data_IF_080574118802
#
_entry.id   IF_080574118802
#
_cell.length_a   1.000
_cell.length_b   1.000
_cell.length_c   1.000
_cell.angle_alpha   90.00
_cell.angle_beta   90.00
_cell.angle_gamma   90.00
#
_symmetry.space_group_name_H-M   'P 1'
#
loop_
_entity.id
_entity.type
_entity.pdbx_description
1 polymer ?
#
# COMPACT_ATOMS: atom_id res chain seq x y z
N UNK A 1 -0.29 -6.86 -37.47
CA UNK A 1 -0.70 -6.64 -36.27
C UNK A 1 0.04 -6.48 -35.61
N UNK A 2 0.12 -5.23 -34.77
CA UNK A 2 1.03 -5.05 -33.65
C UNK A 2 0.45 -5.39 -32.02
N UNK A 3 0.39 -5.99 -31.42
CA UNK A 3 0.12 -6.45 -29.97
C UNK A 3 1.04 -6.01 -29.08
N UNK A 4 0.71 -5.29 -28.09
CA UNK A 4 1.53 -4.74 -26.59
C UNK A 4 0.75 -5.56 -25.80
N UNK A 5 1.98 -6.18 -25.07
CA UNK A 5 1.40 -7.46 -24.06
C UNK A 5 2.19 -7.17 -22.98
N UNK A 6 1.30 -6.57 -21.79
CA UNK A 6 1.05 -7.15 -20.50
C UNK A 6 1.81 -8.79 -19.87
N UNK A 7 2.66 -8.73 -19.90
CA UNK A 7 3.17 -10.33 -19.13
C UNK A 7 3.08 -10.51 -17.77
N UNK A 8 2.47 -9.76 -16.74
CA UNK A 8 2.43 -9.68 -15.51
C UNK A 8 3.37 -9.74 -14.82
N UNK A 9 3.39 -9.99 -13.17
CA UNK A 9 4.84 -10.27 -12.79
C UNK A 9 5.72 -11.78 -11.90
N UNK A 10 4.54 -12.88 -12.87
CA UNK A 10 4.98 -13.74 -12.76
C UNK A 10 3.76 -14.61 -13.77
N UNK A 11 4.44 -16.08 -14.58
CA UNK A 11 3.71 -16.65 -15.66
C UNK A 11 1.99 -16.82 -15.04
N UNK A 12 1.80 -17.07 -14.03
CA UNK A 12 0.21 -17.20 -13.27
C UNK A 12 -0.64 -15.61 -13.41
N UNK A 13 0.64 -14.97 -13.67
CA UNK A 13 -0.04 -13.65 -13.75
C UNK A 13 -0.47 -12.86 -15.31
N UNK A 14 0.01 -13.95 -15.98
CA UNK A 14 -0.60 -13.29 -17.43
C UNK A 14 -2.17 -13.64 -17.61
N UNK A 15 -2.75 -12.82 -18.50
CA UNK A 15 -4.24 -12.72 -18.34
C UNK A 15 -4.70 -13.40 -19.72
N UNK A 16 -5.63 -13.90 -19.59
CA UNK A 16 -6.44 -15.06 -20.68
C UNK A 16 -5.98 -14.08 -21.94
N UNK A 17 -6.25 -13.18 -22.07
CA UNK A 17 -6.62 -12.74 -23.19
C UNK A 17 -4.98 -12.33 -23.82
N UNK A 18 -3.99 -11.97 -22.79
CA UNK A 18 -2.36 -11.98 -22.84
C UNK A 18 -2.19 -12.72 -23.82
N UNK A 19 -2.24 -14.47 -22.90
CA UNK A 19 -1.73 -15.26 -23.08
C UNK A 19 -2.34 -15.98 -25.00
N UNK A 20 -3.63 -15.66 -24.70
CA UNK A 20 -4.05 -15.87 -26.59
C UNK A 20 -3.59 -14.92 -27.54
N UNK A 21 -3.13 -14.03 -27.55
CA UNK A 21 -2.18 -13.27 -28.19
C UNK A 21 -1.21 -13.30 -28.43
N UNK A 22 -0.41 -13.81 -27.15
CA UNK A 22 0.95 -14.54 -27.55
C UNK A 22 1.08 -15.69 -28.25
N UNK A 23 0.21 -16.62 -27.93
CA UNK A 23 -0.21 -17.77 -29.16
C UNK A 23 -0.25 -17.60 -30.35
N UNK A 24 -1.32 -16.68 -30.55
CA UNK A 24 -1.69 -16.36 -31.81
C UNK A 24 -0.18 -15.09 -32.70
N UNK A 25 0.87 -14.49 -31.66
CA UNK A 25 1.83 -14.05 -32.60
C UNK A 25 2.63 -14.93 -33.46
N UNK A 26 3.32 -14.72 -34.56
CA UNK A 26 3.86 -14.90 -35.23
C UNK A 26 5.35 -15.01 -34.95
N UNK A 27 5.61 -13.65 -34.05
CA UNK A 27 6.94 -12.71 -33.48
C UNK A 27 6.62 -12.21 -32.25
N UNK A 28 8.25 -12.51 -31.31
CA UNK A 28 7.91 -12.24 -29.75
C UNK A 28 9.05 -10.98 -29.75
N UNK A 29 8.68 -9.67 -29.96
CA UNK A 29 9.64 -8.49 -29.68
C UNK A 29 9.73 -8.22 -27.64
N UNK A 30 10.75 -8.62 -27.07
CA UNK A 30 10.67 -8.49 -26.03
C UNK A 30 12.62 -7.98 -25.19
N UNK A 31 12.15 -7.06 -23.66
CA UNK A 31 13.76 -7.85 -23.55
C UNK A 31 14.24 -9.22 -22.89
N UNK A 32 15.54 -9.30 -23.05
CA UNK A 32 15.98 -10.56 -22.98
C UNK A 32 15.53 -11.23 -21.43
N UNK A 33 15.19 -11.13 -20.36
CA UNK A 33 14.56 -11.53 -19.19
C UNK A 33 12.94 -11.55 -18.90
N UNK A 34 12.64 -10.70 -19.67
CA UNK A 34 10.99 -10.95 -20.30
C UNK A 34 10.66 -12.13 -20.62
N UNK A 35 11.20 -12.24 -22.21
CA UNK A 35 11.35 -13.09 -23.38
C UNK A 35 11.74 -14.76 -22.42
N UNK A 36 12.36 -14.77 -21.26
CA UNK A 36 12.79 -15.71 -20.80
C UNK A 36 12.42 -16.50 -19.68
N UNK A 37 11.15 -15.49 -18.99
CA UNK A 37 10.52 -16.09 -17.96
C UNK A 37 9.43 -16.64 -18.73
N UNK A 38 8.85 -16.31 -19.91
CA UNK A 38 7.82 -16.97 -20.57
C UNK A 38 8.13 -18.09 -21.70
N UNK A 39 9.38 -18.30 -21.50
CA UNK A 39 10.00 -19.36 -22.69
C UNK A 39 9.26 -20.57 -23.24
N UNK A 40 8.32 -21.18 -21.84
CA UNK A 40 7.78 -22.06 -22.24
C UNK A 40 6.15 -22.16 -23.33
N UNK A 41 5.57 -20.99 -23.29
CA UNK A 41 4.65 -20.58 -24.72
C UNK A 41 5.17 -19.57 -25.74
N UNK A 42 6.71 -19.81 -25.73
CA UNK A 42 7.26 -19.05 -27.09
C UNK A 42 7.26 -20.31 -28.30
N UNK A 43 7.50 -21.66 -28.16
CA UNK A 43 7.54 -22.47 -29.01
C UNK A 43 6.94 -22.22 -30.54
N UNK A 44 7.68 -22.32 -31.74
CA UNK A 44 7.36 -22.42 -32.91
C UNK A 44 7.56 -20.51 -32.96
N UNK A 45 8.19 -19.46 -32.81
CA UNK A 45 7.56 -18.25 -32.81
C UNK A 45 9.40 -17.70 -32.98
N UNK A 46 9.34 -16.59 -33.90
CA UNK A 46 10.66 -15.90 -33.74
C UNK A 46 10.59 -15.00 -32.77
N UNK A 47 11.92 -14.86 -32.33
CA UNK A 47 12.53 -14.15 -30.92
C UNK A 47 12.94 -12.85 -31.30
N UNK A 48 13.09 -12.09 -30.97
CA UNK A 48 13.61 -10.81 -31.25
C UNK A 48 13.89 -9.93 -29.78
N UNK A 49 14.93 -10.63 -29.30
CA UNK A 49 15.82 -10.11 -27.76
C UNK A 49 16.51 -8.91 -27.68
N UNK A 50 16.43 -7.77 -27.53
CA UNK A 50 17.12 -6.99 -27.30
C UNK A 50 17.62 -6.71 -25.89
N UNK A 51 18.62 -5.60 -25.35
CA UNK A 51 18.97 -5.29 -24.14
C UNK A 51 18.31 -4.17 -23.33
N UNK A 52 18.80 -3.62 -22.26
CA UNK A 52 18.48 -2.70 -21.67
C UNK A 52 19.05 -1.38 -21.96
N UNK A 53 18.00 -0.31 -22.03
CA UNK A 53 17.81 0.88 -22.84
C UNK A 53 17.65 0.83 -24.03
N UNK A 54 17.44 -0.01 -24.76
CA UNK A 54 17.07 -0.47 -26.45
C UNK A 54 15.63 -0.17 -26.49
N UNK A 55 14.09 0.98 -25.83
CA UNK A 55 13.41 0.61 -26.10
C UNK A 55 12.81 1.15 -27.04
N UNK A 56 12.85 2.16 -27.82
CA UNK A 56 12.22 2.80 -29.29
C UNK A 56 12.77 1.31 -30.35
N UNK A 57 13.82 1.05 -30.17
CA UNK A 57 14.55 0.30 -31.10
C UNK A 57 14.02 -1.48 -31.38
N UNK A 58 13.75 -1.53 -29.80
CA UNK A 58 12.11 -2.70 -29.31
C UNK A 58 10.87 -2.77 -30.53
N UNK A 59 10.15 -1.00 -30.36
CA UNK A 59 9.44 -0.75 -30.60
C UNK A 59 9.41 -0.70 -32.37
N UNK A 60 10.58 -0.66 -32.64
CA UNK A 60 11.04 0.00 -33.95
C UNK A 60 10.95 -1.27 -35.02
N UNK A 61 11.29 -2.65 -34.48
CA UNK A 61 11.79 -3.86 -34.88
C UNK A 61 10.24 -4.24 -34.69
N UNK A 62 9.46 -4.19 -33.76
CA UNK A 62 8.20 -4.53 -33.64
C UNK A 62 7.28 -4.41 -34.77
N UNK A 63 6.94 -3.18 -35.17
CA UNK A 63 6.62 -2.30 -36.50
C UNK A 63 7.18 -2.76 -37.59
N UNK A 64 8.18 -2.68 -37.69
CA UNK A 64 8.87 -3.73 -38.78
C UNK A 64 8.40 -4.64 -38.99
N UNK A 65 8.15 -6.04 -38.09
CA UNK A 65 7.47 -7.10 -38.21
C UNK A 65 6.23 -7.15 -38.66
N UNK A 66 5.57 -6.16 -37.80
CA UNK A 66 3.87 -5.90 -38.18
C UNK A 66 3.47 -5.64 -39.80
N UNK A 67 4.39 -4.71 -40.12
CA UNK A 67 4.30 -4.00 -41.61
C UNK A 67 4.82 -4.95 -42.49
N UNK A 68 5.34 -5.93 -42.22
CA UNK A 68 5.38 -7.31 -43.07
C UNK A 68 4.59 -8.24 -43.40
N UNK A 69 3.55 -7.92 -42.45
CA UNK A 69 2.10 -8.63 -42.24
C UNK A 69 1.96 -9.49 -41.10
N UNK A 70 3.04 -9.76 -39.76
CA UNK A 70 2.65 -10.51 -38.99
C UNK A 70 2.03 -10.26 -38.22
N UNK A 71 1.57 -11.08 -37.36
CA UNK A 71 1.35 -11.00 -35.93
C UNK A 71 2.36 -11.13 -35.08
N UNK A 72 2.73 -9.46 -34.23
CA UNK A 72 3.37 -9.19 -32.88
C UNK A 72 3.21 -9.03 -31.43
N UNK A 73 3.64 -9.59 -31.09
CA UNK A 73 3.97 -9.63 -29.42
C UNK A 73 5.39 -9.09 -28.87
N UNK A 74 4.60 -7.51 -28.47
CA UNK A 74 5.86 -6.96 -27.80
C UNK A 74 5.45 -6.75 -26.46
N UNK A 75 5.99 -7.30 -26.04
CA UNK A 75 6.07 -7.81 -24.16
C UNK A 75 6.46 -6.76 -23.55
N UNK A 76 5.84 -6.39 -22.61
CA UNK A 76 6.75 -5.73 -21.24
C UNK A 76 6.01 -6.46 -20.24
N UNK A 77 7.21 -6.74 -19.15
CA UNK A 77 6.46 -6.68 -17.65
C UNK A 77 5.36 -6.09 -16.84
N UNK A 78 4.98 -6.73 -16.01
CA UNK A 78 3.67 -6.16 -15.23
C UNK A 78 2.06 -5.71 -16.19
N UNK A 79 2.37 -4.27 -16.82
CA UNK A 79 1.34 -3.82 -17.29
C UNK A 79 2.47 -2.81 -18.37
N UNK A 80 2.09 -2.79 -19.75
CA UNK A 80 2.57 -2.14 -20.91
C UNK A 80 2.17 -0.73 -20.75
N UNK A 81 0.90 -0.37 -20.16
CA UNK A 81 0.62 1.15 -19.58
C UNK A 81 1.65 2.03 -18.69
N UNK A 82 2.53 1.04 -17.54
CA UNK A 82 2.83 1.08 -16.43
C UNK A 82 4.19 0.91 -16.38
N UNK A 83 4.85 2.61 -16.87
CA UNK A 83 6.49 2.59 -17.09
C UNK A 83 6.72 1.92 -18.02
N UNK A 84 5.94 1.25 -19.43
CA UNK A 84 5.96 -0.07 -20.05
C UNK A 84 6.27 0.32 -21.59
N UNK A 85 6.14 -0.56 -22.25
CA UNK A 85 6.07 -0.33 -23.68
C UNK A 85 5.03 -0.05 -25.03
N UNK A 86 3.93 0.30 -24.03
CA UNK A 86 2.84 1.10 -24.58
C UNK A 86 2.89 2.79 -24.87
N UNK A 87 3.65 2.93 -23.60
CA UNK A 87 4.44 4.63 -23.41
C UNK A 87 5.02 5.17 -24.63
N UNK A 88 6.16 3.87 -24.64
CA UNK A 88 7.34 4.23 -26.06
C UNK A 88 6.62 3.91 -27.30
N UNK A 89 5.66 3.00 -27.69
CA UNK A 89 5.04 2.50 -29.12
C UNK A 89 4.27 4.00 -29.41
N UNK A 90 3.26 4.72 -28.32
CA UNK A 90 2.18 5.61 -28.90
C UNK A 90 3.34 7.00 -28.73
N UNK A 91 4.66 7.28 -28.73
CA UNK A 91 5.11 8.59 -28.74
C UNK A 91 5.63 8.21 -30.11
N UNK A 92 6.09 7.31 -30.61
CA UNK A 92 6.66 7.28 -32.27
C UNK A 92 5.69 6.80 -33.36
N UNK A 93 4.36 6.20 -33.13
CA UNK A 93 3.68 5.47 -33.26
C UNK A 93 3.44 6.69 -35.07
N UNK A 94 2.65 7.69 -34.86
CA UNK A 94 2.52 8.29 -35.72
C UNK A 94 3.75 8.70 -37.18
N UNK A 95 4.74 7.95 -36.76
CA UNK A 95 5.85 7.97 -37.92
C UNK A 95 4.93 6.53 -38.81
N UNK A 96 4.43 5.57 -38.97
CA UNK A 96 3.84 4.72 -39.48
C UNK A 96 2.13 4.84 -40.11
N UNK A 97 2.24 4.26 -41.40
CA UNK A 97 0.99 4.38 -41.25
C UNK A 97 0.55 2.77 -41.66
N UNK A 98 -1.12 2.64 -41.37
CA UNK A 98 -1.11 1.02 -41.64
C UNK A 98 -1.31 -0.09 -40.86
N UNK A 99 -1.05 0.53 -39.12
CA UNK A 99 -0.64 -0.10 -38.50
C UNK A 99 -1.80 -0.38 -37.40
N UNK A 100 -2.46 -1.71 -37.22
CA UNK A 100 -3.36 -2.13 -36.25
C UNK A 100 -2.81 -2.82 -34.91
N UNK A 101 -3.03 -1.95 -34.25
CA UNK A 101 -2.42 -2.29 -32.93
C UNK A 101 -3.50 -2.61 -31.49
N UNK A 102 -3.09 -3.19 -30.57
CA UNK A 102 -4.31 -3.95 -29.51
C UNK A 102 -3.05 -3.83 -27.81
N UNK A 103 -3.33 -3.22 -27.22
CA UNK A 103 -3.08 -3.04 -25.98
C UNK A 103 -3.80 -4.22 -25.42
N UNK A 104 -2.78 -5.07 -24.57
CA UNK A 104 -3.30 -6.13 -23.47
C UNK A 104 -3.00 -6.17 -22.03
N UNK A 105 -3.67 -5.54 -21.34
CA UNK A 105 -3.45 -5.34 -19.93
C UNK A 105 -2.33 -6.14 -19.18
N UNK A 106 -2.08 -6.36 -18.32
CA UNK A 106 -1.21 -6.80 -17.29
C UNK A 106 -1.26 -7.19 -16.01
N UNK A 107 -1.19 -7.43 -14.71
CA UNK A 107 -0.97 -7.30 -13.10
C UNK A 107 0.45 -6.99 -13.26
N UNK A 108 0.01 -5.56 -12.70
CA UNK A 108 1.76 -4.79 -12.31
C UNK A 108 1.85 -4.60 -11.05
N UNK A 109 3.27 -4.60 -10.84
CA UNK A 109 4.06 -4.68 -9.83
C UNK A 109 3.26 -4.47 -8.39
N UNK A 110 2.53 -3.59 -8.41
CA UNK A 110 1.61 -2.61 -7.24
C UNK A 110 0.66 -3.19 -6.85
N UNK A 111 -0.10 -4.20 -7.58
CA UNK A 111 -0.70 -5.07 -7.11
C UNK A 111 -0.65 -6.65 -6.75
N UNK A 112 0.49 -7.01 -7.54
CA UNK A 112 1.60 -8.02 -6.75
C UNK A 112 2.07 -8.21 -6.21
N UNK A 113 2.70 -6.78 -5.83
CA UNK A 113 3.42 -6.75 -4.23
C UNK A 113 2.22 -6.34 -3.19
N UNK A 114 0.88 -6.39 -3.10
CA UNK A 114 -0.33 -6.19 -2.74
C UNK A 114 -0.81 -7.06 -2.41
N UNK A 115 -0.85 -7.95 -3.40
CA UNK A 115 -1.15 -9.39 -2.62
C UNK A 115 -0.36 -9.89 -1.88
N UNK A 116 1.07 -9.92 -2.11
CA UNK A 116 1.67 -10.72 -1.52
C UNK A 116 1.89 -9.67 0.01
N UNK A 117 1.43 -8.42 0.09
CA UNK A 117 2.10 -8.22 1.90
C UNK A 117 0.51 -7.80 2.02
N UNK A 118 -0.46 -7.94 1.62
CA UNK A 118 -1.92 -8.49 2.35
C UNK A 118 -2.83 -6.92 1.73
N UNK A 119 -3.16 -6.11 2.08
CA UNK A 119 -4.24 -5.13 1.55
C UNK A 119 -4.02 -3.96 2.17
N UNK A 120 -2.13 -3.52 1.15
CA UNK A 120 -1.61 -2.47 1.68
C UNK A 120 -2.16 -0.74 1.22
N UNK A 121 -2.97 -1.33 -0.36
CA UNK A 121 -3.14 -0.36 -1.22
C UNK A 121 -4.74 0.73 -0.53
N UNK A 122 -4.60 1.64 -0.60
CA UNK A 122 -5.88 2.39 -0.81
C UNK A 122 -5.63 3.41 -1.66
N UNK A 123 -6.00 4.86 -1.64
CA UNK A 123 -5.54 5.82 -2.92
C UNK A 123 -4.17 5.60 -2.44
N UNK A 124 -3.72 5.81 -3.50
CA UNK A 124 -2.28 5.56 -4.11
C UNK A 124 -1.88 6.35 -5.25
N UNK A 125 -0.15 6.43 -4.90
CA UNK A 125 0.42 7.14 -6.24
C UNK A 125 1.64 5.89 -6.83
N UNK A 126 1.68 5.63 -7.77
CA UNK A 126 2.93 4.84 -8.65
C UNK A 126 3.75 5.62 -9.20
N UNK A 127 5.14 5.92 -8.66
CA UNK A 127 6.43 6.71 -8.86
C UNK A 127 7.41 5.97 -9.02
N UNK A 128 7.94 6.29 -10.10
CA UNK A 128 9.53 5.46 -10.58
C UNK A 128 10.33 6.99 -10.10
N UNK A 129 11.59 6.46 -9.21
CA UNK A 129 12.73 6.78 -9.04
C UNK A 129 13.46 6.97 -9.91
N UNK A 130 13.37 6.30 -11.63
CA UNK A 130 14.50 6.87 -12.27
C UNK A 130 14.46 8.00 -12.94
N UNK A 131 16.00 8.49 -12.97
CA UNK A 131 16.28 9.61 -13.26
C UNK A 131 16.54 9.63 -14.75
N UNK A 132 16.96 9.01 -15.39
CA UNK A 132 16.99 8.65 -16.97
C UNK A 132 16.91 9.91 -17.61
N UNK A 133 15.46 10.15 -17.51
CA UNK A 133 14.77 11.48 -18.53
C UNK A 133 14.15 12.46 -17.11
N UNK A 134 14.08 11.95 -16.19
CA UNK A 134 13.17 12.77 -15.28
C UNK A 134 14.11 13.33 -14.05
N UNK A 135 13.64 14.88 -14.36
CA UNK A 135 14.87 15.43 -13.47
C UNK A 135 14.56 15.31 -12.32
N UNK A 136 15.10 15.20 -11.04
CA UNK A 136 15.31 14.90 -9.49
C UNK A 136 14.35 15.79 -9.05
N UNK A 137 14.47 16.91 -9.28
CA UNK A 137 13.52 18.16 -8.93
C UNK A 137 11.85 17.55 -9.26
N UNK A 138 11.42 17.51 -10.35
CA UNK A 138 10.21 16.46 -10.52
C UNK A 138 10.13 15.32 -9.51
N UNK A 139 10.91 14.17 -9.42
CA UNK A 139 10.71 13.48 -8.50
C UNK A 139 10.47 13.58 -7.03
N UNK A 140 11.24 14.66 -7.05
CA UNK A 140 11.11 15.45 -5.43
C UNK A 140 9.80 15.98 -5.52
N UNK A 141 9.31 16.91 -6.47
CA UNK A 141 7.67 17.45 -6.20
C UNK A 141 6.75 16.14 -6.17
N UNK A 142 6.81 15.21 -7.10
CA UNK A 142 5.78 14.10 -6.82
C UNK A 142 5.96 13.27 -5.30
N UNK A 143 6.99 12.85 -4.71
CA UNK A 143 7.41 11.95 -3.55
C UNK A 143 6.27 13.07 -2.50
N UNK A 144 7.04 14.44 -2.12
CA UNK A 144 6.22 15.61 -1.17
C UNK A 144 5.23 15.71 -1.32
N UNK A 145 3.98 15.63 -2.85
CA UNK A 145 2.97 16.12 -2.51
C UNK A 145 1.93 15.10 -2.38
N UNK A 146 2.68 14.10 -2.77
CA UNK A 146 1.71 12.39 -2.39
C UNK A 146 2.16 11.95 -1.19
N UNK A 147 3.12 12.21 -0.27
CA UNK A 147 3.68 12.16 1.31
C UNK A 147 2.77 13.26 1.97
N UNK A 148 2.23 14.09 1.48
CA UNK A 148 1.86 15.16 2.43
C UNK A 148 0.05 15.34 1.98
N UNK A 149 -0.01 14.51 0.52
CA UNK A 149 -1.22 14.04 0.42
C UNK A 149 -2.21 12.63 1.32
N UNK A 150 -0.90 11.97 1.63
CA UNK A 150 -1.39 10.31 2.85
C UNK A 150 -1.57 9.48 2.00
N UNK A 151 -0.88 9.73 0.62
CA UNK A 151 -1.11 8.79 -0.29
C UNK A 151 -0.49 6.83 0.15
N UNK A 152 -1.04 5.98 -0.27
CA UNK A 152 0.20 4.97 0.00
C UNK A 152 1.01 5.35 -1.50
N UNK A 153 2.48 5.10 -1.40
CA UNK A 153 3.51 5.04 -2.26
C UNK A 153 3.90 4.13 -2.76
N UNK A 154 3.68 3.56 -4.08
CA UNK A 154 4.45 2.45 -4.23
C UNK A 154 5.43 2.71 -5.58
N UNK A 155 6.67 2.20 -5.45
CA UNK A 155 7.68 2.66 -6.15
C UNK A 155 8.48 1.71 -6.74
N UNK A 156 8.43 2.17 -7.83
CA UNK A 156 8.95 1.98 -9.65
C UNK A 156 10.88 1.57 -9.37
N UNK A 157 11.23 1.05 -10.09
CA UNK A 157 12.56 1.74 -10.24
C UNK A 157 13.45 1.72 -8.96
N UNK A 158 13.30 1.66 -8.00
CA UNK A 158 13.67 2.60 -6.88
C UNK A 158 15.27 2.97 -6.43
N UNK A 159 16.29 1.81 -7.40
CA UNK A 159 17.12 2.32 -6.77
C UNK A 159 18.03 1.13 -8.49
N UNK A 160 19.60 1.53 -8.81
CA UNK A 160 19.98 0.89 -9.89
C UNK A 160 21.68 0.76 -9.15
N UNK A 161 22.86 -0.19 -10.01
CA UNK A 161 23.88 -0.49 -9.83
C UNK A 161 24.51 1.43 -9.83
N UNK A 162 24.61 1.97 -10.62
CA UNK A 162 25.23 3.61 -10.51
C UNK A 162 24.15 4.44 -9.94
N UNK A 163 22.68 4.18 -9.82
CA UNK A 163 22.41 5.57 -9.87
C UNK A 163 21.22 5.21 -8.51
N UNK A 164 21.66 6.05 -7.30
CA UNK A 164 21.50 5.64 -5.87
C UNK A 164 21.25 7.10 -5.02
N UNK A 165 21.10 8.48 -5.66
CA UNK A 165 21.09 9.39 -5.51
C UNK A 165 19.71 9.66 -5.74
N UNK A 166 18.47 9.21 -6.32
CA UNK A 166 17.16 9.62 -6.08
C UNK A 166 16.45 8.29 -5.04
N UNK A 167 16.87 7.21 -4.78
CA UNK A 167 16.58 6.61 -3.62
C UNK A 167 17.21 7.23 -2.01
N UNK A 168 18.20 7.60 -1.83
CA UNK A 168 18.41 8.61 -0.92
C UNK A 168 17.90 10.00 -0.99
N UNK A 169 17.31 10.79 -1.86
CA UNK A 169 16.58 11.73 -1.71
C UNK A 169 15.27 11.16 -1.68
N UNK A 170 14.59 10.37 -2.12
CA UNK A 170 13.09 10.00 -1.98
C UNK A 170 13.55 9.46 -0.32
N UNK A 171 14.43 8.88 0.45
CA UNK A 171 14.49 8.25 1.62
C UNK A 171 14.36 9.97 2.88
N UNK A 172 14.98 10.56 2.26
CA UNK A 172 15.64 11.73 3.10
C UNK A 172 13.89 12.69 3.06
N UNK A 173 13.12 12.72 1.82
CA UNK A 173 12.16 13.62 1.86
C UNK A 173 10.85 12.79 2.82
N UNK A 174 10.90 11.61 2.74
CA UNK A 174 9.86 10.96 3.36
C UNK A 174 10.39 11.18 4.81
N UNK A 175 11.16 11.08 5.34
CA UNK A 175 11.67 10.91 7.00
C UNK A 175 11.38 12.81 7.09
N UNK A 176 11.57 13.81 5.88
CA UNK A 176 11.12 15.18 6.27
C UNK A 176 9.91 15.51 6.39
N UNK A 177 8.98 14.62 5.95
CA UNK A 177 7.60 14.42 5.40
C UNK A 177 6.29 13.86 6.44
N UNK A 178 6.70 12.24 6.77
CA UNK A 178 5.97 11.65 7.58
C UNK A 178 6.52 10.65 8.76
N UNK A 179 5.52 10.06 9.51
CA UNK A 179 6.52 9.53 10.50
C UNK A 179 7.08 8.26 10.55
N UNK A 180 8.75 8.44 11.16
CA UNK A 180 9.76 7.45 10.56
C UNK A 180 9.05 5.91 11.24
N UNK A 181 8.18 5.36 11.68
CA UNK A 181 7.76 4.34 12.11
C UNK A 181 6.47 4.01 10.65
N UNK A 182 6.47 5.08 9.54
CA UNK A 182 5.28 4.55 8.87
C UNK A 182 6.33 3.03 8.12
N UNK A 183 5.49 2.00 7.88
CA UNK A 183 5.75 0.82 7.24
C UNK A 183 5.92 0.95 5.77
N UNK A 184 7.05 -0.20 5.30
CA UNK A 184 7.55 0.04 4.18
C UNK A 184 7.76 -1.84 4.01
N UNK A 185 6.44 -1.91 2.83
CA UNK A 185 6.53 -3.48 2.24
C UNK A 185 7.81 -3.46 1.45
N UNK A 186 8.48 -4.50 1.39
CA UNK A 186 9.66 -4.53 -0.01
C UNK A 186 9.23 -6.09 -0.08
N UNK A 187 9.17 -5.94 -1.75
CA UNK A 187 9.02 -7.16 -2.19
C UNK A 187 9.90 -7.12 -3.66
N UNK A 188 10.76 -8.17 -3.55
CA UNK A 188 11.95 -8.54 -4.54
C UNK A 188 11.77 -9.77 -5.39
N UNK A 189 11.62 -9.20 -6.55
CA UNK A 189 11.18 -10.72 -7.50
C UNK A 189 12.30 -11.06 -8.47
N UNK A 190 13.53 -10.94 -7.66
CA UNK A 190 14.67 -11.71 -8.09
C UNK A 190 14.14 -13.25 -7.41
N UNK A 191 13.93 -13.32 -6.77
CA UNK A 191 13.56 -14.79 -5.73
C UNK A 191 12.18 -15.43 -6.32
N UNK A 192 12.17 -16.62 -6.30
CA UNK A 192 10.98 -17.42 -6.74
C UNK A 192 10.84 -18.83 -5.59
N UNK A 193 9.89 -18.39 -4.75
CA UNK A 193 9.08 -17.06 -4.93
C UNK A 193 9.57 -16.05 -4.72
N UNK A 194 8.77 -15.09 -4.41
CA UNK A 194 9.13 -13.73 -4.05
C UNK A 194 9.57 -13.40 -2.78
N UNK A 195 10.69 -12.80 -2.33
CA UNK A 195 11.10 -12.40 -0.89
C UNK A 195 10.20 -10.96 -0.79
N UNK A 196 9.36 -11.19 0.71
CA UNK A 196 8.88 -10.27 0.92
C UNK A 196 9.34 -9.77 2.31
N UNK A 197 9.51 -8.48 3.07
CA UNK A 197 10.06 -7.79 3.93
C UNK A 197 9.07 -7.03 4.32
N UNK A 198 8.97 -6.56 5.49
CA UNK A 198 8.09 -5.68 6.00
C UNK A 198 9.18 -4.74 7.21
N UNK A 199 9.24 -3.02 6.66
CA UNK A 199 10.06 -2.73 7.85
C UNK A 199 9.31 -1.38 8.37
N UNK A 200 10.23 -0.32 8.51
CA UNK A 200 9.89 0.47 9.18
C UNK A 200 10.74 1.86 7.95
N UNK A 201 10.17 2.81 8.02
CA UNK A 201 11.35 3.91 7.25
C UNK A 201 12.43 4.33 7.66
N UNK A 202 12.64 4.64 8.84
CA UNK A 202 13.43 5.13 9.82
C UNK A 202 14.80 3.29 9.80
N UNK A 203 14.00 2.33 9.46
CA UNK A 203 14.83 1.25 9.32
C UNK A 203 15.39 0.74 7.39
N UNK A 204 14.50 1.13 6.40
CA UNK A 204 14.49 1.11 5.27
C UNK A 204 15.95 1.46 4.71
N UNK A 205 17.25 0.42 4.31
CA UNK A 205 18.27 0.57 4.08
C UNK A 205 18.61 0.05 1.90
N UNK A 206 19.73 0.73 1.17
CA UNK A 206 19.91 1.01 0.09
C UNK A 206 19.82 -0.67 -0.54
N UNK A 207 20.83 -1.30 0.58
CA UNK A 207 20.77 -2.87 0.48
C UNK A 207 19.92 -3.79 0.37
N UNK A 208 18.56 -3.23 0.88
CA UNK A 208 17.10 -4.63 1.22
C UNK A 208 16.88 -4.18 -0.46
N UNK A 209 17.06 -3.59 -1.74
CA UNK A 209 16.38 -2.55 -2.47
C UNK A 209 17.27 -3.52 -3.91
N UNK A 210 16.70 -3.35 -5.05
CA UNK A 210 17.51 -4.19 -6.44
C UNK A 210 16.32 -3.12 -7.03
N UNK A 211 17.26 -3.43 -8.75
CA UNK A 211 15.98 -3.09 -9.67
C UNK A 211 14.58 -3.66 -9.67
N UNK A 212 14.76 -4.96 -9.52
CA UNK A 212 13.36 -5.64 -9.60
C UNK A 212 12.81 -6.20 -7.97
N UNK A 213 12.94 -5.05 -7.35
CA UNK A 213 12.26 -4.57 -6.13
C UNK A 213 11.13 -3.49 -6.20
N UNK A 214 9.82 -3.67 -5.73
CA UNK A 214 9.24 -3.20 -5.48
C UNK A 214 8.59 -2.57 -4.45
N UNK A 215 8.91 -1.28 -3.60
CA UNK A 215 8.18 -1.00 -2.37
C UNK A 215 7.10 -0.49 -2.14
N UNK A 216 6.11 -0.33 -1.14
CA UNK A 216 4.77 -0.04 -0.89
C UNK A 216 4.85 0.68 0.26
N UNK A 217 5.08 1.95 0.39
CA UNK A 217 4.99 2.94 1.62
C UNK A 217 3.68 2.99 2.02
N UNK A 218 3.50 2.35 2.94
CA UNK A 218 1.93 2.81 4.06
C UNK A 218 1.65 4.25 4.41
N UNK A 219 0.30 4.65 4.44
CA UNK A 219 -0.02 5.95 5.06
C UNK A 219 0.02 5.84 6.61
N UNK A 220 -0.86 7.08 6.87
CA UNK A 220 -1.17 7.44 8.41
C UNK A 220 -1.65 6.23 9.12
N UNK A 221 -2.39 5.27 8.12
CA UNK A 221 -3.50 4.58 8.57
C UNK A 221 -3.06 3.21 8.79
N UNK A 222 -1.86 3.10 8.10
CA UNK A 222 -1.71 1.34 7.67
C UNK A 222 -0.73 0.81 9.10
N UNK A 223 -0.93 -0.51 8.90
CA UNK A 223 -0.63 -1.36 10.31
C UNK A 223 -0.03 -2.90 10.27
N UNK A 224 0.46 -3.16 10.90
CA UNK A 224 0.78 -4.71 10.86
C UNK A 224 -0.37 -5.38 11.78
N UNK A 225 -0.55 -6.41 10.38
CA UNK A 225 -1.72 -7.65 11.21
C UNK A 225 -1.03 -8.78 10.81
N UNK A 226 -1.17 -9.80 12.12
CA UNK A 226 -0.64 -10.83 11.88
C UNK A 226 -2.32 -11.80 12.40
N UNK A 227 -2.32 -12.93 11.28
CA UNK A 227 -3.33 -13.88 11.57
C UNK A 227 -3.22 -14.78 12.95
N UNK A 228 -4.33 -14.65 13.62
CA UNK A 228 -3.98 -15.77 14.84
C UNK A 228 -3.53 -16.96 14.77
N UNK A 229 -2.58 -17.44 15.01
CA UNK A 229 -1.73 -18.58 15.38
C UNK A 229 -2.93 -19.60 16.18
N UNK A 230 -3.68 -20.52 15.19
CA UNK A 230 -4.10 -21.55 15.39
C UNK A 230 -3.03 -22.78 15.95
N UNK A 231 -3.00 -23.85 16.90
CA UNK A 231 -1.64 -24.64 17.55
C UNK A 231 -1.80 -25.49 16.55
N UNK A 232 -2.35 -25.86 15.37
CA UNK A 232 -2.84 -26.67 14.93
C UNK A 232 -2.08 -26.63 13.19
N UNK A 233 -1.99 -25.67 12.62
CA UNK A 233 -1.69 -24.68 11.73
C UNK A 233 -0.03 -25.52 11.50
N UNK A 234 0.12 -26.19 10.50
CA UNK A 234 1.51 -26.96 10.32
C UNK A 234 2.13 -26.31 9.24
N UNK A 235 1.04 -24.78 8.31
CA UNK A 235 1.36 -24.02 7.63
C UNK A 235 2.08 -22.83 8.01
N UNK A 236 2.97 -22.44 7.99
CA UNK A 236 4.06 -21.36 8.19
C UNK A 236 4.08 -20.22 7.23
N UNK A 237 2.75 -20.03 6.32
CA UNK A 237 2.41 -19.02 5.43
C UNK A 237 1.24 -18.37 6.17
N UNK A 238 0.58 -18.67 7.32
CA UNK A 238 0.19 -17.89 8.10
C UNK A 238 0.92 -17.25 9.15
N UNK A 239 2.17 -17.65 9.55
CA UNK A 239 2.86 -17.07 10.22
C UNK A 239 3.91 -15.62 10.05
N UNK A 240 3.15 -14.81 9.46
CA UNK A 240 4.29 -13.67 9.07
C UNK A 240 3.21 -12.55 9.41
N UNK A 241 3.85 -11.44 9.35
CA UNK A 241 3.10 -10.13 9.28
C UNK A 241 2.58 -9.61 7.82
N UNK A 242 1.44 -9.02 7.99
CA UNK A 242 0.78 -8.66 7.08
C UNK A 242 0.74 -7.02 7.18
N UNK A 243 0.53 -5.72 5.67
CA UNK A 243 0.03 -4.67 5.93
C UNK A 243 -0.98 -4.78 5.46
N UNK A 244 -1.92 -3.88 6.06
CA UNK A 244 -3.50 -3.39 5.86
C UNK A 244 -3.52 -1.99 5.83
N UNK A 245 -4.39 -1.14 5.30
CA UNK A 245 -4.49 0.02 4.83
C UNK A 245 -6.11 -0.35 4.68
N UNK A 246 -6.60 0.30 6.08
CA UNK A 246 -8.15 0.16 6.31
C UNK A 246 -8.81 1.56 5.64
N UNK A 247 -10.39 0.13 4.94
CA UNK A 247 -11.26 0.95 4.07
C UNK A 247 -11.95 1.61 4.89
N UNK A 248 -12.09 0.97 6.67
CA UNK A 248 -13.01 1.70 7.47
C UNK A 248 -14.50 0.72 7.08
N UNK A 249 -14.93 0.76 8.17
CA UNK A 249 -16.60 0.47 8.43
C UNK A 249 -17.23 0.57 9.77
N UNK A 250 -18.66 0.95 9.59
CA UNK A 250 -18.62 0.87 11.24
C UNK A 250 -19.81 -0.84 12.24
N UNK A 251 -18.57 -0.88 12.99
CA UNK A 251 -18.96 -1.78 14.06
C UNK A 251 -20.37 -1.39 15.00
N UNK A 252 -21.59 -1.87 14.93
CA UNK A 252 -22.43 -1.65 15.94
C UNK A 252 -21.95 -2.56 17.41
N UNK A 253 -21.93 -2.00 18.33
CA UNK A 253 -22.24 -2.68 19.48
C UNK A 253 -23.31 -1.91 20.44
N UNK A 254 -23.34 -2.46 21.49
CA UNK A 254 -23.77 -1.82 23.35
C UNK A 254 -22.98 -0.91 23.60
N UNK A 255 -23.34 0.06 24.34
CA UNK A 255 -22.47 0.95 25.39
C UNK A 255 -22.41 0.31 26.31
N UNK A 256 -21.30 0.06 26.96
CA UNK A 256 -20.58 -0.23 27.88
C UNK A 256 -21.25 0.51 29.01
N UNK A 257 -21.71 -0.32 30.30
CA UNK A 257 -21.92 0.62 31.21
C UNK A 257 -21.08 1.85 32.33
N UNK A 258 -19.63 1.34 32.27
CA UNK A 258 -19.13 1.81 32.65
C UNK A 258 -18.63 3.27 31.56
N UNK A 259 -18.56 3.28 30.28
CA UNK A 259 -18.62 4.20 29.68
C UNK A 259 -20.03 5.10 29.63
N UNK A 260 -21.33 4.71 30.17
CA UNK A 260 -22.54 5.39 29.86
C UNK A 260 -22.20 6.22 30.93
N UNK A 261 -21.56 5.77 31.88
CA UNK A 261 -21.40 6.72 33.49
C UNK A 261 -20.13 7.67 33.39
N UNK A 262 -18.89 7.11 32.16
CA UNK A 262 -18.23 8.27 32.30
C UNK A 262 -18.78 9.53 30.98
N UNK A 263 -19.72 8.90 30.27
CA UNK A 263 -20.04 10.05 29.54
C UNK A 263 -20.85 11.31 30.04
N UNK A 264 -22.11 10.23 30.79
CA UNK A 264 -22.87 11.10 31.32
C UNK A 264 -22.33 12.10 32.42
N UNK A 265 -20.95 12.40 33.22
CA UNK A 265 -20.07 13.30 33.40
C UNK A 265 -19.34 14.09 32.69
N UNK A 266 -18.79 13.67 31.63
CA UNK A 266 -18.34 14.47 30.25
C UNK A 266 -19.23 15.20 30.01
N UNK A 267 -20.86 15.03 29.68
CA UNK A 267 -21.77 16.07 29.06
C UNK A 267 -22.20 17.07 30.17
N UNK A 268 -22.26 16.56 31.13
CA UNK A 268 -22.88 17.34 32.67
C UNK A 268 -21.75 18.69 32.53
N UNK A 269 -20.13 19.05 32.40
CA UNK A 269 -19.51 19.57 32.28
C UNK A 269 -18.48 19.06 33.50
N UNK A 270 -18.52 17.94 33.93
CA UNK A 270 -17.59 17.28 35.33
C UNK A 270 -16.45 17.30 35.28
N UNK A 271 -14.97 17.92 35.64
CA UNK A 271 -13.73 18.17 34.79
C UNK A 271 -13.81 16.47 35.07
N UNK A 272 -13.48 15.88 34.00
CA UNK A 272 -12.45 14.37 33.66
C UNK A 272 -11.25 15.29 33.96
N UNK A 273 -10.28 14.99 34.44
CA UNK A 273 -9.56 14.75 35.24
C UNK A 273 -8.27 14.56 34.14
N UNK A 274 -7.26 15.39 33.71
CA UNK A 274 -5.90 15.52 33.38
C UNK A 274 -5.49 13.64 34.23
N UNK A 275 -4.35 13.24 33.44
CA UNK A 275 -3.54 12.17 34.25
C UNK A 275 -4.47 11.71 35.57
N UNK A 276 -5.12 10.92 35.56
CA UNK A 276 -6.03 10.65 36.87
C UNK A 276 -5.61 9.44 37.65
N UNK A 277 -4.12 10.09 38.73
CA UNK A 277 -3.36 9.23 39.46
C UNK A 277 -3.84 8.27 40.72
N UNK A 278 -5.29 8.78 40.86
CA UNK A 278 -5.92 7.93 42.18
C UNK A 278 -7.10 7.18 41.81
N UNK A 279 -7.02 6.88 40.27
CA UNK A 279 -7.51 6.06 39.83
C UNK A 279 -6.89 4.55 40.12
N UNK A 280 -8.12 3.21 40.37
CA UNK A 280 -7.17 2.10 40.63
C UNK A 280 -6.50 1.57 39.10
N UNK A 281 -6.56 1.87 38.02
CA UNK A 281 -6.60 1.29 37.24
C UNK A 281 -4.72 2.19 36.50
N UNK A 282 -4.34 3.10 37.52
CA UNK A 282 -3.35 3.73 36.64
C UNK A 282 -2.12 3.25 37.45
N UNK A 283 -0.93 3.16 36.42
CA UNK A 283 -0.88 4.08 35.43
C UNK A 283 -1.78 2.75 34.25
N UNK A 284 -2.50 2.96 33.36
CA UNK A 284 -3.24 2.45 32.29
C UNK A 284 -2.13 2.21 31.45
N UNK A 285 -1.99 1.06 30.78
CA UNK A 285 -1.27 0.88 29.36
C UNK A 285 0.47 1.25 29.38
N UNK A 286 1.04 1.03 29.88
CA UNK A 286 2.00 1.04 30.42
C UNK A 286 2.67 2.46 29.80
N UNK A 287 2.40 3.53 30.48
CA UNK A 287 2.72 4.96 30.42
C UNK A 287 2.66 5.68 31.62
N UNK A 288 3.88 6.51 31.70
CA UNK A 288 3.43 7.91 32.67
C UNK A 288 2.71 8.73 32.35
N UNK A 289 2.06 10.22 32.49
CA UNK A 289 1.25 11.03 31.91
C UNK A 289 0.36 10.76 30.57
N UNK A 290 -0.63 9.84 30.47
CA UNK A 290 -1.46 9.64 29.70
C UNK A 290 -2.79 10.36 30.68
N UNK A 291 -3.12 11.36 28.83
CA UNK A 291 -4.58 11.69 29.01
C UNK A 291 -5.66 11.04 29.68
N UNK A 292 -6.94 11.08 30.50
CA UNK A 292 -7.72 10.18 31.35
C UNK A 292 -9.41 10.90 30.05
N UNK A 293 -9.21 12.28 29.59
CA UNK A 293 -10.00 12.51 29.25
C UNK A 293 -11.47 12.00 27.73
N UNK A 294 -10.33 10.46 27.42
CA UNK A 294 -11.42 9.65 27.14
C UNK A 294 -10.91 8.12 27.41
N UNK A 295 -11.00 7.97 28.71
CA UNK A 295 -10.85 6.96 29.39
C UNK A 295 -11.69 5.63 28.61
N UNK A 296 -12.64 5.99 28.28
CA UNK A 296 -13.83 5.66 27.87
C UNK A 296 -13.24 6.03 25.78
N UNK A 297 -13.29 5.06 25.32
CA UNK A 297 -12.65 6.06 23.76
C UNK A 297 -14.18 6.21 22.87
N UNK A 298 -14.67 7.67 22.53
CA UNK A 298 -15.59 7.58 21.66
C UNK A 298 -15.83 6.87 20.54
N UNK A 299 -15.17 6.12 20.10
CA UNK A 299 -14.89 5.41 18.93
C UNK A 299 -15.30 3.78 19.07
N UNK A 300 -14.77 3.86 20.29
CA UNK A 300 -15.27 2.65 20.60
C UNK A 300 -16.78 1.39 20.28
N UNK A 301 -16.55 0.83 19.29
CA UNK A 301 -15.34 0.10 18.74
C UNK A 301 -14.98 0.53 17.45
N UNK A 302 -13.39 0.89 17.53
CA UNK A 302 -13.51 1.27 15.93
C UNK A 302 -13.17 0.43 14.68
N UNK A 303 -12.82 -0.99 15.15
CA UNK A 303 -12.78 -1.93 14.33
C UNK A 303 -11.37 -1.43 13.19
N UNK A 304 -10.29 -0.79 13.78
CA UNK A 304 -9.45 -0.37 13.23
C UNK A 304 -7.84 -0.42 13.97
N UNK A 305 -7.37 -1.36 12.99
CA UNK A 305 -5.76 -2.07 13.96
C UNK A 305 -4.72 -0.68 14.02
N UNK A 306 -4.93 0.21 12.88
CA UNK A 306 -4.20 2.01 12.95
C UNK A 306 -3.39 2.04 14.24
N UNK A 307 -4.07 2.10 15.19
CA UNK A 307 -3.72 2.58 16.61
C UNK A 307 -3.63 1.61 17.74
N UNK A 308 -3.33 0.33 17.17
CA UNK A 308 -2.75 -1.11 17.82
C UNK A 308 -4.01 -1.42 18.65
N UNK A 309 -5.30 -1.99 18.36
CA UNK A 309 -6.81 -2.47 18.28
C UNK A 309 -6.21 -3.46 17.03
N UNK A 310 -7.34 -4.94 18.02
CA UNK A 310 -7.49 -5.57 17.91
C UNK A 310 -9.09 -6.33 17.59
N UNK A 311 -9.66 -7.37 17.07
CA UNK A 311 -10.07 -8.89 17.49
C UNK A 311 -9.88 -9.42 17.72
N UNK A 312 -10.41 -10.35 19.34
CA UNK A 312 -9.85 -11.36 20.08
C UNK A 312 -10.94 -11.96 20.38
N UNK A 313 -11.11 -13.57 20.57
CA UNK A 313 -12.00 -14.04 20.71
C UNK A 313 -12.80 -14.18 22.32
N UNK A 314 -13.53 -14.15 22.42
CA UNK A 314 -14.73 -13.79 23.74
C UNK A 314 -14.29 -15.09 24.42
N UNK A 315 -13.91 -15.81 25.63
CA UNK A 315 -13.78 -16.49 26.55
C UNK A 315 -15.37 -17.57 26.75
N UNK A 316 -16.24 -16.57 26.66
CA UNK A 316 -17.51 -17.05 27.21
C UNK A 316 -18.49 -17.14 25.94
N UNK A 317 -18.61 -16.68 25.27
CA UNK A 317 -19.50 -16.79 23.57
C UNK A 317 -19.26 -17.32 22.36
N UNK A 318 -18.21 -17.50 22.54
CA UNK A 318 -17.79 -17.88 20.75
C UNK A 318 -18.12 -16.59 19.86
N UNK A 319 -18.17 -14.79 19.96
CA UNK A 319 -18.16 -13.71 19.95
C UNK A 319 -16.99 -13.00 19.61
N UNK A 320 -17.05 -12.86 18.62
CA UNK A 320 -15.67 -11.68 18.38
C UNK A 320 -15.39 -10.34 19.12
N UNK A 321 -14.29 -10.09 20.22
CA UNK A 321 -14.64 -8.55 20.45
C UNK A 321 -13.53 -7.86 20.20
N UNK A 322 -13.58 -6.56 19.82
CA UNK A 322 -12.55 -5.40 19.49
C UNK A 322 -12.11 -5.55 20.80
N UNK A 323 -10.92 -5.46 20.74
CA UNK A 323 -9.85 -5.16 21.81
C UNK A 323 -8.72 -3.90 21.67
N UNK A 324 -9.11 -2.88 22.18
CA UNK A 324 -8.36 -1.80 22.44
C UNK A 324 -7.47 -1.28 23.39
N UNK A 325 -6.71 -3.17 24.09
CA UNK A 325 -5.20 -3.14 24.76
C UNK A 325 -3.72 -2.50 24.67
N UNK A 326 -3.90 -2.34 23.40
CA UNK A 326 -2.71 -1.93 22.88
C UNK A 326 -2.39 -0.34 22.03
N UNK A 327 -3.82 0.02 22.42
CA UNK A 327 -3.89 1.73 21.74
C UNK A 327 -3.55 2.46 22.90
N UNK A 328 -2.46 2.73 22.31
CA UNK A 328 -2.33 4.39 23.60
C UNK A 328 -3.04 5.78 22.98
N UNK A 329 -2.95 5.35 21.33
CA UNK A 329 -3.32 6.96 20.79
C UNK A 329 -4.19 7.89 21.27
N UNK A 330 -5.06 7.29 22.07
CA UNK A 330 -6.58 8.19 22.35
C UNK A 330 -5.97 8.41 23.94
N UNK A 331 -4.76 8.47 24.44
CA UNK A 331 -3.89 8.72 25.87
C UNK A 331 -3.30 9.62 25.62
N UNK A 332 -2.72 10.43 24.31
CA UNK A 332 -1.43 10.82 23.49
C UNK A 332 -2.13 12.23 23.70
N UNK A 333 -0.92 13.15 24.61
CA UNK A 333 -1.70 14.75 24.88
C UNK A 333 -2.04 15.09 23.87
N UNK A 334 -1.12 15.72 22.53
CA UNK A 334 -1.39 16.18 21.38
C UNK A 334 -2.89 15.49 20.36
N UNK A 335 -3.24 14.06 20.71
CA UNK A 335 -4.54 13.44 20.23
C UNK A 335 -5.87 14.50 21.22
N UNK A 336 -5.40 14.05 22.64
CA UNK A 336 -7.31 14.55 23.07
C UNK A 336 -7.04 16.29 22.84
N UNK A 337 -5.97 17.02 23.17
CA UNK A 337 -6.58 18.37 22.93
C UNK A 337 -7.08 18.53 21.30
N UNK A 338 -7.01 17.81 20.68
CA UNK A 338 -7.22 17.97 19.36
C UNK A 338 -8.95 17.11 18.83
N UNK A 339 -8.70 16.19 20.08
CA UNK A 339 -9.98 15.67 19.66
C UNK A 339 -11.21 16.59 20.93
N UNK A 340 -10.74 16.82 22.22
CA UNK A 340 -11.74 17.42 22.74
C UNK A 340 -12.67 18.69 22.40
N UNK A 341 -12.49 19.17 21.68
CA UNK A 341 -13.50 20.06 20.79
C UNK A 341 -14.38 19.69 20.29
N UNK A 342 -13.81 18.87 19.22
CA UNK A 342 -14.91 18.27 18.39
C UNK A 342 -15.92 17.32 18.44
N UNK A 343 -15.26 16.36 19.86
CA UNK A 343 -16.35 15.43 20.73
C UNK A 343 -17.58 16.71 21.82
N UNK A 344 -16.78 17.60 22.37
CA UNK A 344 -17.64 18.21 22.51
C UNK A 344 -18.71 19.22 22.10
N UNK A 345 -18.63 19.52 20.48
CA UNK A 345 -19.03 19.83 19.57
C UNK A 345 -20.31 18.57 19.12
N UNK A 346 -20.09 17.27 18.97
CA UNK A 346 -20.81 16.70 18.10
C UNK A 346 -21.75 15.46 19.17
N UNK A 347 -21.09 15.59 20.27
CA UNK A 347 -21.90 14.71 21.37
C UNK A 347 -23.00 15.27 22.51
N UNK A 348 -24.00 15.76 21.92
CA UNK A 348 -25.14 15.89 23.10
C UNK A 348 -25.90 15.26 23.80
N UNK A 349 -26.02 14.15 23.36
CA UNK A 349 -26.26 13.19 24.47
C UNK A 349 -25.40 11.82 24.41
N UNK A 350 -25.51 10.86 25.46
CA UNK A 350 -24.80 9.93 25.19
C UNK A 350 -25.15 8.57 24.01
N UNK A 351 -26.58 8.70 23.39
CA UNK A 351 -26.74 8.01 22.59
C UNK A 351 -26.21 8.13 21.05
N UNK A 352 -25.97 9.42 20.70
CA UNK A 352 -24.60 9.99 20.02
C UNK A 352 -23.72 9.37 19.76
N UNK A 353 -23.02 8.61 20.66
CA UNK A 353 -22.11 7.63 20.49
C UNK A 353 -22.46 6.60 19.44
N UNK A 354 -23.70 5.68 19.22
CA UNK A 354 -23.99 4.84 18.57
C UNK A 354 -24.64 5.87 16.90
N UNK A 355 -25.68 6.75 17.48
CA UNK A 355 -26.74 7.68 16.48
C UNK A 355 -25.21 8.14 15.31
N UNK A 356 -24.58 9.04 15.58
CA UNK A 356 -23.61 9.97 15.73
C UNK A 356 -21.99 8.91 15.06
N UNK A 357 -22.26 7.70 14.89
CA UNK A 357 -20.92 6.73 14.70
C UNK A 357 -20.13 6.83 13.45
N UNK A 358 -20.71 7.24 12.53
CA UNK A 358 -19.95 7.67 11.26
C UNK A 358 -18.91 8.71 11.31
N UNK A 359 -19.83 10.16 11.96
CA UNK A 359 -19.06 11.16 11.96
C UNK A 359 -17.75 11.30 13.17
N UNK A 360 -18.10 10.55 14.08
CA UNK A 360 -17.44 10.25 14.77
C UNK A 360 -16.03 9.67 14.21
N UNK A 361 -16.22 8.28 13.16
CA UNK A 361 -15.19 7.71 12.91
C UNK A 361 -14.70 8.75 11.61
N UNK A 362 -15.11 9.93 10.82
CA UNK A 362 -14.82 10.73 10.20
C UNK A 362 -13.84 11.63 10.96
N UNK A 363 -14.04 12.03 12.19
CA UNK A 363 -13.54 12.70 13.02
C UNK A 363 -12.12 12.17 13.64
N UNK A 364 -12.28 10.67 14.00
CA UNK A 364 -11.21 10.06 14.34
C UNK A 364 -10.29 10.02 13.27
N UNK A 365 -10.19 10.05 11.96
CA UNK A 365 -9.61 9.94 10.98
C UNK A 365 -8.82 10.88 10.45
N UNK A 366 -9.54 11.35 10.53
CA UNK A 366 -8.94 12.95 10.89
C UNK A 366 -8.31 13.81 12.08
N UNK A 367 -8.21 12.99 12.85
CA UNK A 367 -7.30 13.35 14.06
C UNK A 367 -6.21 12.49 14.07
N UNK A 368 -6.00 11.19 13.42
CA UNK A 368 -5.20 10.48 13.11
C UNK A 368 -4.26 11.03 12.03
N UNK A 369 -4.41 11.64 10.82
CA UNK A 369 -3.61 12.15 10.28
C UNK A 369 -3.15 13.62 10.57
N UNK A 370 -3.25 14.15 11.52
CA UNK A 370 -2.90 15.24 12.21
C UNK A 370 -1.92 15.57 13.64
N UNK A 371 -2.32 14.35 13.70
CA UNK A 371 -1.21 13.58 15.24
C UNK A 371 -0.57 12.20 14.94
N UNK A 372 -0.23 11.45 14.26
CA UNK A 372 0.47 10.24 13.84
C UNK A 372 1.36 10.78 12.93
N UNK A 373 1.26 12.15 12.39
CA UNK A 373 2.65 12.54 11.26
C UNK A 373 3.93 12.84 12.01
#
# INVERSE_FOLDING_TARGET
>A
MLSVIGIGSTNDNITISALEAIKNADVVVGYKKYVESISDILDGKEIIKKGMGDEISRVELGVAKALEGKNVALISSGDPGIFGMANVLFQIISKYDDLEIKVYPGVTSATFSASLLGAPLHDFAAISLSDILTPLSEIERKIRHAAIADLVLVIYNPISKSRKKPFRLFKKILLETINAETLIGIVDSTYTPSKITITTLKDLNERDVNMSTTLVVGNSMTYKFKFPIDSNDFDDSNNRDYMVSPRGYVVKSKIHPMAKEFYNKFLNGEDILLSNKTCEFYPCHNGENHQCDFCFCPFYPCGDGSTGGKWIKSKDNNTDIWSCENCSWIHDKKTVEWLRPKIEEILDEIDDLKSKKKDLLKIRRECIYHTKR
#
